data_IF_247023929224
#
_entry.id   IF_247023929224
#
_cell.length_a   1.000
_cell.length_b   1.000
_cell.length_c   1.000
_cell.angle_alpha   90.00
_cell.angle_beta   90.00
_cell.angle_gamma   90.00
#
_symmetry.space_group_name_H-M   'P 1'
#
loop_
_entity.id
_entity.type
_entity.pdbx_description
1 polymer ?
#
# COMPACT_ATOMS: atom_id res chain seq x y z
N UNK A 1 -14.30 -23.17 13.18
CA UNK A 1 -12.64 -23.37 13.90
C UNK A 1 -11.40 -22.83 13.00
N UNK A 2 -11.26 -22.92 11.51
CA UNK A 2 -10.39 -22.43 11.25
C UNK A 2 -10.40 -20.39 10.52
N UNK A 3 -11.75 -20.15 10.79
CA UNK A 3 -12.10 -18.64 10.51
C UNK A 3 -11.58 -17.96 11.83
N UNK A 4 -11.98 -18.79 12.88
CA UNK A 4 -11.18 -18.06 14.39
C UNK A 4 -9.87 -18.35 14.24
N UNK A 5 -9.16 -18.98 13.84
CA UNK A 5 -7.71 -19.43 13.61
C UNK A 5 -6.87 -18.37 12.95
N UNK A 6 -7.32 -18.15 11.57
CA UNK A 6 -7.19 -16.94 10.81
C UNK A 6 -7.11 -15.26 11.60
N UNK A 7 -7.93 -15.30 12.13
CA UNK A 7 -8.31 -13.75 13.28
C UNK A 7 -7.18 -13.76 14.11
N UNK A 8 -6.76 -15.00 14.71
CA UNK A 8 -5.85 -15.11 15.60
C UNK A 8 -4.19 -14.31 15.38
N UNK A 9 -4.14 -15.16 14.08
CA UNK A 9 -3.01 -15.11 13.42
C UNK A 9 -2.74 -13.44 12.47
N UNK A 10 -3.99 -13.46 12.15
CA UNK A 10 -3.73 -11.83 11.36
C UNK A 10 -3.65 -10.76 12.97
N UNK A 11 -4.18 -10.89 13.90
CA UNK A 11 -3.90 -10.15 15.09
C UNK A 11 -2.74 -10.27 15.81
N UNK A 12 -2.48 -11.35 15.51
CA UNK A 12 -0.68 -11.84 16.12
C UNK A 12 0.30 -11.12 15.06
N UNK A 13 -0.15 -10.84 14.20
CA UNK A 13 0.82 -9.95 12.77
C UNK A 13 0.66 -8.41 12.94
N UNK A 14 -0.44 -7.87 13.27
CA UNK A 14 -0.85 -6.84 13.70
C UNK A 14 -0.17 -6.37 14.80
N UNK A 15 0.13 -7.14 15.65
CA UNK A 15 0.44 -6.69 16.87
C UNK A 15 2.40 -7.19 16.82
N UNK A 16 3.06 -7.50 15.92
CA UNK A 16 3.98 -7.74 15.48
C UNK A 16 4.40 -9.08 16.19
N UNK A 17 4.23 -9.97 16.82
CA UNK A 17 3.68 -11.55 17.39
C UNK A 17 4.20 -12.28 16.09
N UNK A 18 5.27 -12.52 15.26
CA UNK A 18 5.68 -12.99 14.55
C UNK A 18 5.74 -14.43 14.93
N UNK A 19 6.30 -14.67 16.03
CA UNK A 19 6.33 -16.33 16.50
C UNK A 19 5.16 -16.82 16.56
N UNK A 20 4.42 -16.41 17.29
CA UNK A 20 2.85 -16.55 18.02
C UNK A 20 1.76 -16.94 16.70
N UNK A 21 2.30 -15.77 15.16
CA UNK A 21 1.55 -16.21 14.32
C UNK A 21 1.50 -17.53 13.62
N UNK A 22 2.81 -17.46 13.64
CA UNK A 22 3.94 -18.75 12.83
C UNK A 22 3.42 -20.06 13.71
N UNK A 23 3.48 -20.04 14.51
CA UNK A 23 3.03 -21.26 15.84
C UNK A 23 2.03 -21.69 15.86
N UNK A 24 0.54 -20.72 15.60
CA UNK A 24 -0.35 -20.82 15.26
C UNK A 24 -0.72 -21.08 14.37
N UNK A 25 -0.44 -20.83 13.05
CA UNK A 25 -0.39 -21.56 11.84
C UNK A 25 -0.14 -22.71 11.42
N UNK A 26 0.91 -22.94 12.26
CA UNK A 26 1.57 -24.05 12.72
C UNK A 26 0.95 -25.38 13.00
N UNK A 27 0.09 -25.46 14.08
CA UNK A 27 -0.64 -26.03 14.58
C UNK A 27 -2.03 -26.01 13.89
N UNK A 28 -2.71 -25.26 13.53
CA UNK A 28 -3.51 -25.27 12.43
C UNK A 28 -3.48 -25.73 11.48
N UNK A 29 -2.82 -25.93 10.52
CA UNK A 29 -2.28 -26.15 9.54
C UNK A 29 -1.98 -27.95 9.33
N UNK A 30 -1.64 -27.99 10.49
CA UNK A 30 -1.18 -29.61 10.10
C UNK A 30 -3.03 -30.39 11.03
N UNK A 31 -3.49 -29.63 11.68
CA UNK A 31 -4.94 -30.42 11.82
C UNK A 31 -6.23 -30.31 10.23
N UNK A 32 -5.99 -28.83 9.91
CA UNK A 32 -6.53 -28.36 8.83
C UNK A 32 -5.87 -28.63 7.30
N UNK A 33 -4.91 -29.59 6.92
CA UNK A 33 -4.04 -29.22 5.82
C UNK A 33 -4.55 -28.56 4.44
N UNK A 34 -5.99 -29.15 4.37
CA UNK A 34 -6.32 -28.57 2.69
C UNK A 34 -7.40 -27.31 3.11
N UNK A 35 -7.30 -26.26 4.30
CA UNK A 35 -7.91 -25.29 4.55
C UNK A 35 -7.39 -23.96 3.40
N UNK A 36 -8.22 -23.43 2.93
CA UNK A 36 -7.54 -22.55 1.77
C UNK A 36 -7.98 -21.32 2.65
N UNK A 37 -8.31 -20.95 3.84
CA UNK A 37 -8.17 -19.94 4.66
C UNK A 37 -6.96 -19.92 5.14
N UNK A 38 -6.40 -20.93 5.84
CA UNK A 38 -5.26 -20.84 6.24
C UNK A 38 -3.93 -21.18 5.25
N UNK A 39 -4.07 -21.18 3.98
CA UNK A 39 -3.16 -21.75 2.77
C UNK A 39 -2.86 -20.36 2.56
N UNK A 40 -3.26 -19.49 2.63
CA UNK A 40 -2.95 -18.05 2.26
C UNK A 40 -3.05 -17.10 3.35
N UNK A 41 -2.56 -17.62 4.46
CA UNK A 41 -1.88 -16.72 6.01
C UNK A 41 -0.14 -17.33 5.88
N UNK A 42 0.00 -18.37 5.08
CA UNK A 42 1.67 -18.35 5.09
C UNK A 42 2.63 -17.46 4.40
N UNK A 43 2.18 -17.06 3.25
CA UNK A 43 2.95 -15.84 2.68
C UNK A 43 2.56 -14.57 3.42
N UNK A 44 1.54 -14.30 4.26
CA UNK A 44 1.97 -13.03 5.10
C UNK A 44 2.36 -13.07 6.29
N UNK A 45 2.75 -14.15 6.77
CA UNK A 45 3.43 -14.58 7.50
C UNK A 45 5.11 -13.94 7.71
N UNK A 46 5.38 -14.83 6.27
CA UNK A 46 6.71 -15.01 5.29
C UNK A 46 7.11 -13.49 4.70
N UNK A 47 6.30 -12.68 4.57
CA UNK A 47 6.22 -11.29 4.07
C UNK A 47 6.21 -10.69 5.46
N UNK A 48 5.70 -10.91 6.25
CA UNK A 48 5.99 -9.94 7.54
C UNK A 48 7.05 -10.22 8.57
N UNK A 49 7.98 -11.22 7.95
CA UNK A 49 9.14 -12.11 8.36
C UNK A 49 10.69 -11.21 7.33
N UNK A 50 10.35 -10.26 6.74
CA UNK A 50 10.86 -9.50 6.12
C UNK A 50 11.61 -10.88 4.61
N UNK A 51 11.13 -11.73 4.61
CA UNK A 51 11.37 -13.24 3.44
C UNK A 51 11.03 -13.37 2.57
N UNK A 52 11.46 -12.00 1.69
CA UNK A 52 10.79 -12.01 0.11
C UNK A 52 10.87 -13.22 -0.73
N UNK A 53 12.00 -13.84 -0.80
CA UNK A 53 12.08 -14.89 -1.03
C UNK A 53 11.00 -16.06 -0.82
N UNK A 54 11.00 -16.20 0.27
CA UNK A 54 9.67 -17.43 0.51
C UNK A 54 8.26 -16.81 0.54
N UNK A 55 7.96 -15.45 0.45
CA UNK A 55 6.65 -14.98 0.10
C UNK A 55 6.24 -15.33 -1.17
N UNK A 56 7.18 -15.10 -1.87
CA UNK A 56 7.06 -15.28 -3.68
C UNK A 56 7.07 -17.17 -4.12
N UNK A 57 7.27 -17.83 -3.24
CA UNK A 57 7.53 -19.16 -3.89
C UNK A 57 6.39 -19.87 -3.09
N UNK A 58 5.64 -19.34 -1.49
CA UNK A 58 4.45 -19.66 -1.08
C UNK A 58 2.97 -19.00 -1.76
N UNK A 59 3.57 -17.78 -2.56
CA UNK A 59 2.44 -17.61 -3.36
C UNK A 59 1.95 -18.14 -4.89
N UNK A 60 3.65 -18.32 -5.25
CA UNK A 60 3.82 -19.07 -6.36
C UNK A 60 2.74 -20.83 -5.90
N UNK A 61 2.98 -20.86 -5.08
CA UNK A 61 2.62 -22.45 -4.87
C UNK A 61 0.79 -22.41 -4.74
N UNK A 62 0.45 -21.37 -3.97
CA UNK A 62 -1.23 -21.59 -4.09
C UNK A 62 -1.67 -21.25 -5.50
N UNK A 63 -1.18 -21.08 -6.84
CA UNK A 63 -1.29 -20.22 -7.91
C UNK A 63 -1.47 -21.64 -8.72
N UNK A 64 -0.91 -22.85 -8.32
CA UNK A 64 -1.17 -23.97 -8.96
C UNK A 64 -2.07 -25.05 -7.78
N UNK A 65 -3.08 -24.61 -7.28
CA UNK A 65 -4.16 -24.71 -6.26
C UNK A 65 -5.41 -24.96 -7.44
N UNK A 66 -6.25 -26.53 -7.23
CA UNK A 66 -7.44 -26.17 -7.59
C UNK A 66 -8.95 -25.53 -6.99
N UNK A 67 -8.02 -24.96 -5.65
CA UNK A 67 -9.18 -23.69 -4.82
C UNK A 67 -9.04 -22.69 -5.45
N UNK A 68 -10.30 -21.62 -5.91
CA UNK A 68 -9.94 -20.97 -7.05
C UNK A 68 -9.62 -19.57 -5.77
N UNK A 69 -10.15 -19.58 -4.26
CA UNK A 69 -10.10 -18.32 -3.53
C UNK A 69 -8.24 -18.72 -3.30
N UNK A 70 -7.55 -19.60 -3.27
CA UNK A 70 -6.09 -20.12 -2.70
C UNK A 70 -5.52 -19.33 -3.83
N UNK A 71 -5.96 -19.58 -5.22
CA UNK A 71 -5.64 -19.38 -6.42
C UNK A 71 -5.36 -18.26 -6.62
N UNK A 72 -6.51 -17.40 -6.86
CA UNK A 72 -6.65 -15.97 -6.82
C UNK A 72 -5.88 -15.23 -5.58
N UNK A 73 -6.21 -15.57 -4.46
CA UNK A 73 -5.10 -14.66 -3.58
C UNK A 73 -3.57 -15.12 -3.80
N UNK A 74 -2.78 -16.21 -4.42
CA UNK A 74 -2.06 -16.12 -4.77
C UNK A 74 -1.24 -15.99 -5.79
N UNK A 75 -2.05 -15.55 -6.65
CA UNK A 75 -1.53 -14.42 -7.93
C UNK A 75 -1.98 -12.83 -7.48
N UNK A 76 -2.69 -12.62 -6.23
CA UNK A 76 -3.16 -10.81 -5.91
C UNK A 76 -1.49 -10.55 -4.79
N UNK A 77 -1.07 -11.74 -4.75
CA UNK A 77 -0.06 -11.45 -3.48
C UNK A 77 1.45 -11.62 -4.36
N UNK A 78 1.65 -12.44 -5.29
CA UNK A 78 2.27 -12.20 -6.45
C UNK A 78 2.09 -10.83 -6.97
N UNK A 79 1.16 -10.00 -7.30
CA UNK A 79 0.90 -9.03 -8.00
C UNK A 79 1.71 -8.23 -7.18
N UNK A 80 1.19 -7.81 -5.99
CA UNK A 80 1.28 -6.62 -4.68
C UNK A 80 2.70 -6.91 -4.77
N UNK A 81 3.19 -7.90 -4.32
CA UNK A 81 4.98 -8.23 -4.17
C UNK A 81 6.14 -8.01 -5.33
N UNK A 82 5.33 -7.96 -6.80
CA UNK A 82 5.55 -7.51 -7.82
C UNK A 82 5.70 -6.10 -7.89
N UNK A 83 4.80 -4.85 -7.32
CA UNK A 83 4.61 -3.84 -7.17
C UNK A 83 5.58 -3.13 -6.08
N UNK A 84 5.75 -4.29 -4.71
CA UNK A 84 6.85 -3.32 -4.21
C UNK A 84 8.38 -3.81 -4.59
N UNK A 85 8.30 -4.57 -5.85
CA UNK A 85 9.81 -5.14 -6.41
C UNK A 85 10.10 -4.10 -7.39
N UNK A 86 8.79 -3.03 -7.95
CA UNK A 86 8.75 -2.17 -9.07
C UNK A 86 8.85 -3.13 -10.36
N UNK A 87 7.97 -4.00 -10.47
CA UNK A 87 7.87 -4.99 -11.49
C UNK A 87 6.49 -4.94 -11.83
N UNK A 88 5.88 -3.83 -12.55
CA UNK A 88 4.62 -3.18 -12.71
C UNK A 88 4.16 -4.14 -13.88
N UNK A 89 4.88 -4.42 -15.02
CA UNK A 89 4.32 -5.14 -16.25
C UNK A 89 4.37 -6.60 -15.89
N UNK A 90 5.16 -7.40 -14.75
CA UNK A 90 4.94 -8.47 -14.15
C UNK A 90 3.51 -8.62 -12.85
N UNK A 91 3.18 -7.25 -12.49
CA UNK A 91 1.67 -6.85 -11.49
C UNK A 91 1.03 -7.07 -12.41
N UNK A 92 0.91 -6.13 -13.27
CA UNK A 92 -0.50 -6.17 -14.35
C UNK A 92 -1.01 -7.43 -14.69
N UNK A 93 0.04 -8.23 -15.25
CA UNK A 93 -0.35 -9.55 -15.70
C UNK A 93 -0.90 -10.44 -14.48
N UNK A 94 -0.42 -10.76 -13.47
CA UNK A 94 -0.55 -11.34 -12.44
C UNK A 94 -1.96 -11.10 -11.72
N UNK A 95 -2.77 -9.63 -11.60
CA UNK A 95 -3.91 -8.95 -11.50
C UNK A 95 -4.62 -9.36 -12.30
N UNK A 96 -4.70 -9.45 -13.85
CA UNK A 96 -5.38 -10.06 -14.47
C UNK A 96 -6.23 -11.16 -14.69
N UNK A 97 -4.98 -12.18 -14.02
CA UNK A 97 -4.78 -13.82 -13.68
C UNK A 97 -5.84 -13.86 -12.57
N UNK A 98 -5.49 -13.05 -11.60
CA UNK A 98 -6.20 -13.04 -10.11
C UNK A 98 -7.90 -13.03 -10.51
N UNK A 99 -8.44 -12.18 -11.00
CA UNK A 99 -9.85 -11.89 -11.47
C UNK A 99 -10.20 -11.56 -10.16
N UNK A 100 -11.48 -11.71 -9.67
CA UNK A 100 -12.14 -10.67 -8.36
C UNK A 100 -13.43 -10.17 -8.73
N UNK A 101 -14.14 -10.28 -7.63
CA UNK A 101 -15.41 -9.01 -8.00
C UNK A 101 -15.36 -7.77 -9.01
N UNK A 102 -16.34 -7.13 -9.14
CA UNK A 102 -15.91 -5.63 -10.20
C UNK A 102 -15.27 -4.84 -9.01
N UNK A 103 -15.48 -4.70 -8.15
CA UNK A 103 -15.54 -3.74 -7.09
C UNK A 103 -13.43 -4.07 -6.91
N UNK A 104 -13.06 -5.47 -6.65
CA UNK A 104 -11.70 -5.70 -6.20
C UNK A 104 -11.07 -5.27 -6.99
N UNK A 105 -11.48 -5.64 -8.88
CA UNK A 105 -11.01 -5.62 -10.17
C UNK A 105 -10.50 -4.17 -10.62
N UNK A 106 -11.62 -3.22 -10.12
CA UNK A 106 -11.46 -2.03 -9.96
C UNK A 106 -10.20 -1.31 -9.19
N UNK A 107 -9.91 -1.53 -7.71
CA UNK A 107 -9.14 -1.17 -6.91
C UNK A 107 -7.82 -1.78 -7.55
N UNK A 108 -7.47 -2.94 -7.83
CA UNK A 108 -6.09 -3.57 -8.36
C UNK A 108 -5.79 -2.26 -9.80
N UNK A 109 -6.90 -2.11 -10.69
CA UNK A 109 -6.73 -1.46 -11.97
C UNK A 109 -5.91 -0.06 -11.36
N UNK A 110 -7.04 0.41 -10.67
CA UNK A 110 -6.23 1.93 -9.88
C UNK A 110 -5.00 1.76 -8.97
N UNK A 111 -4.70 0.62 -8.23
CA UNK A 111 -3.41 0.26 -7.76
C UNK A 111 -2.72 0.92 -8.76
N UNK A 112 -2.39 -0.07 -9.74
CA UNK A 112 -1.34 -0.71 -10.91
C UNK A 112 -1.46 1.19 -11.74
N UNK A 113 -2.13 2.17 -11.78
CA UNK A 113 -2.35 3.14 -12.86
C UNK A 113 -1.63 3.92 -11.59
N UNK A 114 -1.89 4.05 -10.68
CA UNK A 114 -0.95 4.69 -9.46
C UNK A 114 0.66 4.32 -9.36
N UNK A 115 0.82 3.46 -8.84
CA UNK A 115 2.49 3.03 -8.76
C UNK A 115 2.87 3.27 -10.45
N UNK A 116 2.19 2.93 -11.58
CA UNK A 116 2.94 3.29 -13.03
C UNK A 116 3.30 5.01 -12.98
N UNK A 117 2.34 5.74 -12.29
CA UNK A 117 2.22 7.33 -12.23
C UNK A 117 3.37 7.77 -11.22
N UNK A 118 3.03 7.56 -9.99
CA UNK A 118 4.46 7.57 -9.11
C UNK A 118 5.70 6.78 -8.77
N UNK A 119 5.74 5.61 -10.11
CA UNK A 119 7.31 5.02 -10.13
C UNK A 119 8.31 5.71 -11.08
N UNK A 120 7.13 5.96 -12.16
CA UNK A 120 7.79 6.59 -13.00
C UNK A 120 7.61 8.35 -13.04
N UNK A 121 7.16 8.77 -11.84
CA UNK A 121 6.99 9.99 -12.06
C UNK A 121 6.50 10.65 -13.32
N UNK A 122 5.23 10.29 -13.71
CA UNK A 122 4.62 10.70 -14.86
C UNK A 122 3.13 10.40 -14.63
N UNK A 123 1.98 10.93 -15.32
CA UNK A 123 0.80 10.69 -14.78
C UNK A 123 0.27 11.27 -16.72
N UNK A 124 1.14 11.03 -17.64
CA UNK A 124 0.71 10.79 -19.19
C UNK A 124 -0.09 9.81 -19.35
N UNK A 125 -1.07 9.61 -19.63
CA UNK A 125 -2.45 8.69 -20.28
C UNK A 125 -3.04 7.88 -18.57
N UNK A 126 -2.40 8.41 -17.36
CA UNK A 126 -3.42 7.74 -16.24
C UNK A 126 -4.78 8.56 -16.27
N UNK A 127 -5.51 9.31 -16.59
CA UNK A 127 -6.07 9.71 -16.80
C UNK A 127 -7.39 9.07 -17.45
N UNK A 128 -6.82 8.55 -18.81
CA UNK A 128 -7.91 7.66 -19.45
C UNK A 128 -7.56 6.28 -19.43
N UNK A 129 -6.47 5.43 -18.36
CA UNK A 129 -6.70 4.40 -18.03
C UNK A 129 -7.30 4.55 -16.65
N UNK A 130 -7.52 5.39 -16.11
CA UNK A 130 -8.80 5.26 -14.73
C UNK A 130 -10.25 5.38 -15.83
N UNK A 131 -10.66 6.59 -16.49
CA UNK A 131 -11.83 6.18 -17.59
C UNK A 131 -12.31 4.41 -17.81
N UNK A 132 -11.09 4.36 -18.82
CA UNK A 132 -11.08 3.12 -18.83
C UNK A 132 -11.45 1.95 -17.73
N UNK A 133 -11.24 1.98 -16.65
CA UNK A 133 -10.95 1.05 -15.77
C UNK A 133 -12.72 1.33 -14.92
N UNK A 134 -13.57 2.05 -14.91
CA UNK A 134 -14.66 2.92 -14.41
C UNK A 134 -15.55 2.51 -15.54
N UNK A 135 -14.91 2.31 -16.77
CA UNK A 135 -16.27 1.97 -18.05
C UNK A 135 -16.09 0.83 -17.81
N UNK A 136 -15.20 -0.30 -17.78
CA UNK A 136 -15.33 -1.63 -17.83
C UNK A 136 -15.97 -2.20 -16.44
N UNK A 137 -15.85 -1.43 -15.61
CA UNK A 137 -16.25 -1.72 -14.23
C UNK A 137 -17.26 -0.77 -13.78
N UNK A 138 -18.45 -0.36 -14.18
CA UNK A 138 -19.42 0.74 -13.91
C UNK A 138 -19.98 0.41 -12.11
N UNK A 139 -19.95 1.64 -11.80
CA UNK A 139 -20.35 1.94 -10.09
C UNK A 139 -21.69 1.24 -10.33
N UNK A 140 -23.01 1.66 -11.69
CA UNK A 140 -24.34 1.08 -11.72
C UNK A 140 -24.75 -0.62 -11.72
N UNK A 141 -23.19 -1.66 -11.47
CA UNK A 141 -23.14 -3.21 -11.65
C UNK A 141 -22.94 -3.00 -10.30
N UNK A 142 -22.57 -2.40 -8.71
CA UNK A 142 -22.07 -2.90 -8.13
C UNK A 142 -23.38 -2.20 -6.71
N UNK A 143 -23.12 -3.11 -5.65
CA UNK A 143 -24.03 -3.10 -4.88
C UNK A 143 -23.81 -1.80 -4.03
N UNK A 144 -24.74 -0.80 -3.75
CA UNK A 144 -23.97 0.90 -3.22
C UNK A 144 -22.67 0.62 -1.65
N UNK A 145 -22.85 -0.63 -1.14
CA UNK A 145 -22.24 -0.59 0.12
C UNK A 145 -20.46 -0.81 -0.62
N UNK A 146 -20.49 -1.83 -1.70
CA UNK A 146 -19.54 -2.14 -2.29
C UNK A 146 -18.73 -1.11 -3.58
N UNK A 147 -19.19 -0.33 -3.97
CA UNK A 147 -19.46 0.87 -4.55
C UNK A 147 -17.72 2.06 -3.90
N UNK A 148 -16.60 1.20 -4.24
CA UNK A 148 -15.61 1.97 -4.03
C UNK A 148 -15.28 3.42 -4.15
N UNK A 149 -16.06 4.38 -3.67
CA UNK A 149 -15.82 5.78 -4.01
C UNK A 149 -15.05 6.53 -3.84
N UNK A 150 -14.27 6.04 -2.66
CA UNK A 150 -12.83 6.70 -2.22
C UNK A 150 -11.58 6.31 -2.57
N UNK A 151 -11.38 4.72 -2.86
CA UNK A 151 -10.37 4.18 -4.01
C UNK A 151 -9.98 4.98 -5.10
N UNK A 152 -11.33 4.87 -5.64
CA UNK A 152 -11.56 6.03 -7.33
C UNK A 152 -11.46 7.43 -6.66
N UNK A 153 -11.31 8.06 -5.95
CA UNK A 153 -11.24 9.15 -5.53
C UNK A 153 -9.75 9.56 -5.43
N UNK A 154 -9.64 8.89 -4.20
CA UNK A 154 -7.79 8.73 -3.94
C UNK A 154 -6.92 8.77 -5.52
N UNK A 155 -7.27 7.57 -6.32
CA UNK A 155 -6.83 7.06 -7.44
C UNK A 155 -6.52 8.74 -8.37
N UNK A 156 -7.83 9.39 -8.53
CA UNK A 156 -8.01 10.47 -9.04
C UNK A 156 -7.10 11.63 -8.45
N UNK A 157 -7.10 11.68 -7.31
CA UNK A 157 -6.15 12.94 -6.57
C UNK A 157 -4.49 12.16 -6.75
N UNK A 158 -4.65 11.20 -6.83
CA UNK A 158 -2.95 10.69 -6.66
C UNK A 158 -2.21 10.71 -7.85
N UNK A 159 -3.13 10.85 -9.05
CA UNK A 159 -2.67 11.20 -10.27
C UNK A 159 -2.48 12.62 -10.58
N UNK A 160 -2.72 13.63 -10.11
CA UNK A 160 -3.31 14.95 -10.25
C UNK A 160 -4.50 15.54 -10.57
N UNK A 161 -5.76 14.75 -10.67
CA UNK A 161 -6.88 15.19 -11.17
C UNK A 161 -7.80 15.36 -9.67
N UNK A 162 -7.44 16.39 -9.19
CA UNK A 162 -8.72 17.14 -7.56
C UNK A 162 -9.84 16.92 -8.09
N UNK A 163 -10.28 17.89 -9.10
CA UNK A 163 -11.38 18.15 -9.95
C UNK A 163 -12.43 16.75 -10.17
N UNK A 164 -11.74 15.70 -10.37
CA UNK A 164 -12.66 14.88 -10.49
C UNK A 164 -12.47 13.58 -9.44
N UNK A 165 -11.63 13.64 -8.56
CA UNK A 165 -11.70 13.17 -7.18
C UNK A 165 -13.03 14.10 -6.30
N UNK A 166 -13.17 15.25 -6.31
CA UNK A 166 -14.43 15.88 -5.73
C UNK A 166 -15.82 15.43 -6.28
N UNK A 167 -16.02 15.20 -7.75
CA UNK A 167 -16.86 14.75 -8.40
C UNK A 167 -17.50 13.37 -7.70
N UNK A 168 -16.24 12.53 -7.27
CA UNK A 168 -16.66 11.44 -7.09
C UNK A 168 -17.00 11.23 -5.51
N UNK A 169 -16.56 12.46 -4.76
CA UNK A 169 -16.82 12.66 -3.17
C UNK A 169 -18.09 13.09 -3.52
N UNK A 170 -19.08 14.49 -4.40
CA UNK A 170 -19.68 14.97 -4.51
C UNK A 170 -20.91 13.89 -4.90
N UNK A 171 -20.71 12.46 -5.79
CA UNK A 171 -21.51 11.13 -6.08
C UNK A 171 -21.64 10.37 -5.17
N UNK A 172 -20.43 10.17 -3.96
CA UNK A 172 -20.67 9.35 -2.74
C UNK A 172 -21.50 10.04 -1.48
N UNK A 173 -21.46 11.01 -1.39
CA UNK A 173 -22.56 12.47 -0.70
C UNK A 173 -24.12 12.46 -1.05
N UNK A 174 -24.08 12.37 -2.57
CA UNK A 174 -25.87 11.81 -3.04
C UNK A 174 -26.42 10.63 -2.62
N UNK A 175 -25.42 9.62 -2.67
CA UNK A 175 -25.68 8.06 -2.78
C UNK A 175 -26.04 7.83 -1.22
N UNK A 176 -25.01 8.22 -0.31
CA UNK A 176 -25.08 7.51 1.16
C UNK A 176 -25.78 9.07 1.69
N UNK A 177 -27.04 8.18 2.43
CA UNK A 177 -27.62 9.09 3.16
C UNK A 177 -28.02 8.40 4.32
N UNK A 178 -27.48 7.30 4.85
CA UNK A 178 -27.73 6.83 5.98
C UNK A 178 -26.75 7.27 6.96
N UNK A 179 -27.00 7.74 7.91
CA UNK A 179 -25.97 8.14 9.14
C UNK A 179 -25.09 7.52 9.71
N UNK A 180 -25.81 6.23 10.05
CA UNK A 180 -24.45 4.75 10.15
C UNK A 180 -23.19 4.87 9.75
N UNK A 181 -24.09 4.80 8.08
CA UNK A 181 -22.99 4.66 7.00
C UNK A 181 -21.97 5.64 6.82
N UNK A 182 -22.47 6.62 6.87
CA UNK A 182 -21.67 8.10 6.91
C UNK A 182 -20.39 7.85 7.77
N UNK A 183 -20.72 7.40 8.91
CA UNK A 183 -20.28 7.71 10.28
C UNK A 183 -18.55 6.74 10.11
N UNK A 184 -19.14 5.48 10.15
CA UNK A 184 -18.18 4.27 9.59
C UNK A 184 -17.30 4.65 8.53
N UNK A 185 -17.66 5.21 7.59
CA UNK A 185 -16.94 5.70 6.43
C UNK A 185 -16.65 6.91 6.50
N UNK A 186 -16.14 7.71 7.55
CA UNK A 186 -15.94 9.11 8.28
C UNK A 186 -14.54 8.75 7.53
N UNK A 187 -13.47 8.07 8.42
CA UNK A 187 -11.80 7.97 7.74
C UNK A 187 -11.53 7.73 6.90
N UNK A 188 -12.55 7.28 5.69
CA UNK A 188 -11.95 6.93 4.50
C UNK A 188 -12.09 8.10 3.82
N UNK A 189 -13.14 8.81 3.93
CA UNK A 189 -13.75 9.87 3.41
C UNK A 189 -13.03 10.82 3.58
N UNK A 190 -12.46 11.29 4.88
CA UNK A 190 -11.12 12.23 5.53
C UNK A 190 -9.51 11.74 4.51
N UNK A 191 -9.47 10.35 4.52
CA UNK A 191 -8.49 10.07 3.98
C UNK A 191 -8.42 10.44 2.14
N UNK A 192 -9.51 10.67 1.54
CA UNK A 192 -9.54 10.58 0.30
C UNK A 192 -9.51 12.15 -0.06
N UNK A 193 -10.29 13.20 1.12
CA UNK A 193 -9.78 15.04 1.11
C UNK A 193 -8.57 15.25 1.43
N UNK A 194 -8.33 14.48 2.25
CA UNK A 194 -6.53 14.53 2.29
C UNK A 194 -5.36 14.50 1.05
N UNK A 195 -5.80 13.24 0.56
CA UNK A 195 -5.25 13.19 -1.16
C UNK A 195 -5.82 14.29 -2.16
N UNK A 196 -7.06 14.86 -1.55
CA UNK A 196 -6.73 15.90 -2.92
C UNK A 196 -6.69 16.96 -2.49
N UNK A 197 -6.67 17.73 -1.12
CA UNK A 197 -5.51 18.84 -0.34
C UNK A 197 -4.22 18.97 -1.46
N UNK A 198 -3.88 17.22 -1.26
CA UNK A 198 -2.21 16.99 -1.40
C UNK A 198 -2.34 17.10 -3.12
N UNK A 199 -2.97 16.48 -3.70
CA UNK A 199 -3.06 17.39 -5.31
C UNK A 199 -3.41 18.54 -5.37
N UNK A 200 -3.70 19.17 -4.83
CA UNK A 200 -4.37 20.65 -4.61
C UNK A 200 -3.03 21.68 -4.44
N UNK A 201 -1.89 21.05 -3.71
CA UNK A 201 -1.20 21.44 -3.39
C UNK A 201 -1.60 22.49 -1.78
N UNK A 202 -2.00 21.88 -1.50
CA UNK A 202 -3.13 22.39 0.47
C UNK A 202 -2.57 21.63 1.32
N UNK A 203 -0.92 21.33 1.56
CA UNK A 203 -0.45 20.75 2.58
C UNK A 203 -0.97 20.31 3.90
N UNK A 204 -0.60 21.91 4.51
CA UNK A 204 -2.02 22.31 5.98
C UNK A 204 -3.10 21.72 6.18
N UNK A 205 -3.67 21.43 4.91
CA UNK A 205 -5.35 20.89 4.74
C UNK A 205 -4.81 19.70 4.85
N UNK A 206 -4.09 19.36 4.07
CA UNK A 206 -3.97 17.22 3.57
C UNK A 206 -3.71 16.77 5.26
N UNK A 207 -2.65 17.27 5.93
CA UNK A 207 -2.40 17.39 7.49
C UNK A 207 -3.60 17.45 8.20
N UNK A 208 -4.51 18.21 8.05
CA UNK A 208 -6.10 18.52 9.15
C UNK A 208 -6.75 17.06 8.43
N UNK A 209 -6.92 17.20 7.49
CA UNK A 209 -7.99 16.11 6.94
C UNK A 209 -7.16 14.72 7.42
N UNK A 210 -6.41 14.06 6.95
CA UNK A 210 -5.47 13.18 7.61
C UNK A 210 -5.59 12.53 9.24
N UNK A 211 -5.24 14.02 9.69
CA UNK A 211 -5.73 13.77 11.32
C UNK A 211 -6.90 13.69 11.88
N UNK A 212 -7.80 13.90 11.05
CA UNK A 212 -9.62 13.62 10.84
C UNK A 212 -9.70 12.24 10.55
N UNK A 213 -9.29 11.98 9.84
CA UNK A 213 -9.09 10.16 9.26
C UNK A 213 -8.62 9.25 10.55
N UNK A 214 -7.77 10.26 11.37
CA UNK A 214 -7.46 9.18 12.68
C UNK A 214 -8.07 9.32 13.74
N UNK A 215 -8.95 9.86 14.13
CA UNK A 215 -9.83 9.70 15.06
C UNK A 215 -10.79 8.67 14.94
N UNK A 216 -10.91 8.00 16.20
CA UNK A 216 -11.75 7.38 16.77
C UNK A 216 -13.26 7.30 16.72
N UNK A 217 -13.74 6.71 16.27
CA UNK A 217 -15.43 6.76 16.25
C UNK A 217 -15.67 5.65 17.45
N UNK A 218 -16.26 5.98 18.16
CA UNK A 218 -16.89 4.86 19.41
C UNK A 218 -15.32 4.50 20.54
N UNK A 219 -14.30 5.53 20.66
CA UNK A 219 -12.89 5.28 20.96
C UNK A 219 -12.42 3.69 19.91
N UNK A 220 -12.81 3.57 18.87
CA UNK A 220 -11.89 2.20 17.75
C UNK A 220 -10.87 3.22 17.48
N UNK A 221 -9.95 2.46 16.88
CA UNK A 221 -9.26 3.41 15.34
C UNK A 221 -9.76 3.39 14.74
N UNK A 222 -10.37 4.71 13.38
CA UNK A 222 -10.77 4.94 12.60
C UNK A 222 -10.15 4.32 11.21
N UNK A 223 -9.31 3.35 11.46
CA UNK A 223 -8.90 2.70 10.51
C UNK A 223 -8.37 1.44 10.62
N UNK A 224 -8.71 0.72 9.70
CA UNK A 224 -8.61 -0.62 10.22
C UNK A 224 -7.17 -1.07 9.77
N UNK A 225 -6.55 -0.03 9.30
CA UNK A 225 -4.85 -0.21 8.53
C UNK A 225 -3.98 0.61 9.35
N UNK A 226 -3.44 0.46 10.50
CA UNK A 226 -3.10 1.13 11.40
C UNK A 226 -1.43 1.94 10.35
N UNK A 227 -1.05 1.49 9.61
CA UNK A 227 0.58 2.30 9.36
C UNK A 227 -0.08 2.99 8.18
N UNK A 228 -1.59 3.14 7.60
CA UNK A 228 -1.78 3.85 6.17
C UNK A 228 -1.62 5.32 6.80
N UNK A 229 -2.24 5.42 7.80
CA UNK A 229 -2.08 7.28 8.32
C UNK A 229 -0.57 8.15 8.69
N UNK A 230 0.23 6.73 9.09
CA UNK A 230 1.43 7.28 8.99
C UNK A 230 2.28 7.60 7.75
N UNK A 231 1.99 6.57 6.57
CA UNK A 231 2.25 7.09 5.29
C UNK A 231 1.74 8.28 4.82
N UNK A 232 0.38 8.35 5.02
CA UNK A 232 -0.46 9.68 4.75
C UNK A 232 0.19 11.19 5.12
N UNK A 233 0.22 10.91 6.18
CA UNK A 233 0.80 12.09 7.16
C UNK A 233 1.94 12.17 6.72
N UNK A 234 3.10 11.21 6.89
CA UNK A 234 4.68 11.47 6.01
C UNK A 234 4.98 12.56 4.88
N UNK A 235 3.88 12.38 3.97
CA UNK A 235 3.62 12.83 2.60
C UNK A 235 2.99 14.29 2.32
N UNK A 236 2.41 14.35 3.19
CA UNK A 236 1.46 15.64 3.73
C UNK A 236 2.38 16.86 4.28
N UNK A 237 3.20 16.30 5.51
CA UNK A 237 4.30 16.69 6.22
C UNK A 237 5.32 17.21 5.08
N UNK A 238 5.50 16.32 4.33
CA UNK A 238 7.14 16.79 3.27
C UNK A 238 6.43 17.43 2.69
N UNK A 239 5.15 17.67 1.85
CA UNK A 239 4.97 18.72 0.73
C UNK A 239 4.78 19.76 1.49
N UNK A 240 4.10 19.98 2.75
CA UNK A 240 4.38 21.29 3.76
C UNK A 240 6.17 21.23 4.09
N UNK A 241 7.23 21.08 3.70
CA UNK A 241 8.46 21.14 3.73
C UNK A 241 8.77 21.23 5.24
N UNK A 242 8.06 20.55 6.28
CA UNK A 242 7.79 19.95 7.44
C UNK A 242 9.10 18.54 7.57
N UNK A 243 10.18 18.51 7.31
CA UNK A 243 11.18 17.73 7.33
C UNK A 243 11.00 16.67 8.21
N UNK A 244 11.26 17.18 9.34
CA UNK A 244 10.95 16.25 10.77
C UNK A 244 10.27 15.53 11.20
N UNK A 245 8.74 16.39 11.25
CA UNK A 245 7.59 15.46 10.83
C UNK A 245 7.13 14.26 10.24
N UNK A 246 7.82 14.59 8.68
CA UNK A 246 8.23 14.12 7.57
C UNK A 246 8.68 12.47 7.94
N UNK A 247 10.04 12.65 8.45
CA UNK A 247 10.64 11.57 9.00
C UNK A 247 9.98 10.76 10.01
N UNK A 248 9.40 11.08 10.76
CA UNK A 248 9.31 10.66 12.06
C UNK A 248 7.55 10.12 11.99
N UNK A 249 6.92 10.55 10.95
CA UNK A 249 6.00 9.48 10.52
C UNK A 249 6.00 8.67 8.66
N UNK A 250 7.05 8.74 8.47
CA UNK A 250 7.94 7.47 7.27
C UNK A 250 8.53 6.57 8.32
N UNK A 251 9.40 6.99 9.13
CA UNK A 251 9.61 5.95 9.92
C UNK A 251 8.71 5.06 10.85
N UNK A 252 7.52 5.80 11.48
CA UNK A 252 6.71 5.23 12.00
C UNK A 252 5.80 3.85 10.69
N UNK A 253 5.46 4.99 9.81
CA UNK A 253 5.41 3.67 8.83
C UNK A 253 5.91 1.84 8.56
N UNK A 254 7.15 2.72 8.22
CA UNK A 254 7.90 1.24 7.87
C UNK A 254 7.82 0.38 9.45
N UNK A 255 8.08 0.84 10.39
CA UNK A 255 7.83 0.40 11.75
C UNK A 255 6.66 -0.07 12.35
N UNK A 256 5.46 0.13 11.82
CA UNK A 256 4.22 -0.10 12.12
C UNK A 256 3.62 -1.44 11.97
N UNK A 257 3.99 -2.86 12.26
CA UNK A 257 2.99 -4.02 11.98
C UNK A 257 1.79 -3.85 11.81
N UNK A 258 1.54 -4.88 10.75
CA UNK A 258 0.55 -4.91 10.14
C UNK A 258 0.14 -6.31 9.16
N UNK A 259 -1.06 -7.28 9.07
CA UNK A 259 -0.90 -8.33 8.71
C UNK A 259 -1.49 -8.10 7.27
N UNK A 260 -2.05 -7.00 6.73
CA UNK A 260 -1.93 -7.20 5.18
C UNK A 260 -0.79 -5.93 4.45
N UNK A 261 0.05 -6.05 5.25
CA UNK A 261 1.37 -5.08 4.39
C UNK A 261 1.69 -5.42 3.19
N UNK A 262 1.34 -6.50 2.50
CA UNK A 262 1.83 -7.24 1.29
C UNK A 262 0.65 -6.33 0.74
N UNK A 263 -0.61 -6.24 0.35
CA UNK A 263 -1.59 -6.42 -0.18
C UNK A 263 -1.65 -4.74 0.02
N UNK A 264 -2.01 -4.21 0.61
CA UNK A 264 -2.84 -3.17 0.98
C UNK A 264 -2.33 -1.86 0.72
N UNK A 265 -0.31 -1.48 1.39
CA UNK A 265 0.50 -0.48 1.44
C UNK A 265 1.44 -0.81 0.72
N UNK A 266 2.30 -2.04 1.43
CA UNK A 266 3.97 -2.07 0.75
C UNK A 266 3.86 -1.59 -0.74
N UNK A 267 2.80 -2.42 -1.29
CA UNK A 267 2.92 -2.33 -3.04
C UNK A 267 2.99 -0.56 -3.21
N UNK A 268 2.41 0.50 -2.75
CA UNK A 268 2.51 1.73 -3.22
C UNK A 268 3.47 2.42 -2.70
N UNK A 269 3.85 2.07 -0.94
CA UNK A 269 4.55 3.22 -0.01
C UNK A 269 5.83 2.56 0.13
N UNK A 270 5.83 1.47 0.20
CA UNK A 270 7.21 0.68 0.82
C UNK A 270 8.77 1.55 0.29
N UNK A 271 9.39 0.97 -0.73
CA UNK A 271 9.99 1.76 -1.80
C UNK A 271 10.18 3.45 -1.97
N UNK A 272 9.18 3.79 -1.90
CA UNK A 272 8.96 5.39 -1.98
C UNK A 272 9.47 5.91 -0.81
N UNK A 273 8.98 5.40 0.35
CA UNK A 273 9.91 5.66 1.95
C UNK A 273 10.66 5.56 1.86
N UNK A 274 11.42 4.64 1.40
CA UNK A 274 12.88 4.07 1.83
C UNK A 274 13.84 5.20 0.39
N UNK A 275 13.29 5.55 -0.25
CA UNK A 275 14.08 6.72 -0.99
C UNK A 275 13.47 7.86 -0.12
N UNK A 276 12.41 8.81 -0.31
CA UNK A 276 13.07 9.58 0.45
C UNK A 276 13.19 9.70 2.02
N UNK A 277 13.35 9.06 2.38
CA UNK A 277 13.90 8.85 3.76
C UNK A 277 15.27 8.91 3.76
N UNK A 278 15.79 7.89 2.62
CA UNK A 278 17.55 8.53 2.33
C UNK A 278 17.52 9.63 1.70
N UNK A 279 17.29 10.41 1.32
CA UNK A 279 17.30 12.07 0.87
C UNK A 279 17.00 12.74 1.80
N UNK A 280 16.32 12.62 3.24
CA UNK A 280 15.61 13.53 4.00
C UNK A 280 17.25 13.33 4.70
N UNK A 281 17.37 11.88 5.29
CA UNK A 281 18.48 12.36 6.34
C UNK A 281 20.03 12.48 5.56
N UNK A 282 19.84 12.23 4.04
CA UNK A 282 20.91 12.73 3.41
C UNK A 282 21.10 14.43 3.89
N UNK A 283 20.54 15.01 3.80
CA UNK A 283 20.08 16.89 3.77
C UNK A 283 20.53 16.96 4.86
N UNK A 284 20.24 15.89 5.76
CA UNK A 284 20.35 16.37 7.91
C UNK A 284 21.81 16.32 7.61
N UNK A 285 22.44 15.85 7.12
CA UNK A 285 23.98 14.70 7.14
C UNK A 285 23.92 13.62 7.94
N UNK A 286 22.86 13.21 8.44
CA UNK A 286 22.47 11.50 8.62
C UNK A 286 22.85 10.31 7.88
N UNK A 287 24.46 10.54 7.84
CA UNK A 287 24.82 9.19 6.53
C UNK A 287 24.81 8.27 7.04
N UNK A 288 24.54 7.58 8.12
CA UNK A 288 24.39 6.02 8.66
C UNK A 288 22.56 5.64 8.13
N UNK A 289 22.36 6.46 8.79
CA UNK A 289 20.65 6.69 8.29
C UNK A 289 20.24 6.69 7.17
N UNK A 290 21.00 7.62 6.08
CA UNK A 290 20.57 7.73 4.82
C UNK A 290 20.98 6.40 3.74
N UNK A 291 22.41 5.78 4.18
CA UNK A 291 22.68 4.53 3.56
C UNK A 291 21.97 3.16 4.14
N UNK A 292 21.24 3.10 5.05
CA UNK A 292 20.20 2.05 5.67
C UNK A 292 19.01 2.44 4.68
N UNK A 293 18.77 3.09 4.56
CA UNK A 293 17.45 3.17 3.10
C UNK A 293 17.75 3.12 2.00
N UNK A 294 18.80 3.68 1.09
CA UNK A 294 18.95 3.68 0.26
C UNK A 294 19.72 2.33 -0.30
N UNK A 295 20.29 1.57 0.81
CA UNK A 295 20.48 0.15 0.65
C UNK A 295 18.97 -0.95 0.61
N UNK A 296 17.74 -0.23 1.63
CA UNK A 296 16.78 -1.23 1.33
C UNK A 296 16.16 -1.01 0.08
N UNK A 297 16.13 0.34 -0.26
CA UNK A 297 15.56 0.81 -1.73
C UNK A 297 16.24 -0.07 -2.64
N UNK A 298 17.41 0.04 -3.14
CA UNK A 298 18.46 -0.92 -3.90
C UNK A 298 17.77 -2.17 -3.88
N UNK A 299 18.00 -2.77 -2.49
CA UNK A 299 17.18 -4.59 -2.27
C UNK A 299 16.00 -4.68 -2.73
N UNK A 300 15.18 -3.82 -2.70
CA UNK A 300 13.45 -4.06 -3.00
C UNK A 300 13.34 -3.81 -4.71
N UNK A 301 14.27 -3.12 -5.21
CA UNK A 301 14.63 -2.20 -7.01
C UNK A 301 15.25 -2.92 -7.53
N UNK A 302 16.25 -3.59 -7.26
CA UNK A 302 17.58 -4.60 -7.80
C UNK A 302 16.73 -4.93 -9.10
N UNK A 303 15.73 -5.64 -9.43
CA UNK A 303 14.99 -6.37 -10.66
C UNK A 303 13.76 -5.84 -10.81
N UNK A 304 13.76 -4.36 -10.21
CA UNK A 304 12.66 -3.69 -11.06
C UNK A 304 12.87 -3.49 -12.61
N UNK A 305 11.51 -2.64 -13.39
CA UNK A 305 11.45 -2.86 -14.63
C UNK A 305 12.50 -1.42 -15.07
N UNK A 306 13.08 -1.76 -16.24
CA UNK A 306 14.34 -1.22 -16.90
C UNK A 306 13.74 0.48 -16.61
N UNK A 307 12.71 1.03 -16.62
CA UNK A 307 12.48 2.33 -16.86
C UNK A 307 12.58 3.10 -15.18
N UNK A 308 12.49 1.85 -14.40
CA UNK A 308 12.79 2.49 -12.88
C UNK A 308 14.10 2.28 -12.51
N UNK A 309 15.46 1.49 -13.14
CA UNK A 309 16.76 1.39 -13.06
C UNK A 309 17.26 2.77 -12.49
N UNK A 310 16.58 4.09 -13.80
CA UNK A 310 17.76 5.04 -13.22
C UNK A 310 17.59 5.58 -11.65
N UNK A 311 16.37 5.63 -10.51
CA UNK A 311 16.03 5.68 -9.68
C UNK A 311 17.34 4.85 -8.18
N UNK A 312 17.03 3.65 -8.79
CA UNK A 312 18.04 2.77 -8.39
C UNK A 312 19.39 3.31 -8.29
N UNK A 313 20.05 3.70 -9.26
CA UNK A 313 20.84 4.35 -9.88
C UNK A 313 21.56 5.72 -9.41
N UNK A 314 20.50 6.43 -8.75
CA UNK A 314 20.60 7.76 -8.35
C UNK A 314 20.75 7.32 -6.51
N UNK A 315 19.85 6.37 -6.11
CA UNK A 315 20.30 5.41 -4.79
C UNK A 315 21.94 5.49 -4.91
N UNK A 316 22.47 4.69 -5.75
CA UNK A 316 23.50 4.42 -5.44
C UNK A 316 24.41 5.41 -5.85
N UNK A 317 24.51 6.27 -6.17
CA UNK A 317 25.15 7.41 -6.48
C UNK A 317 25.44 8.22 -5.18
N UNK A 318 24.09 8.11 -4.48
CA UNK A 318 24.16 8.44 -3.01
C UNK A 318 25.10 7.97 -2.08
N UNK A 319 25.12 6.56 -1.80
CA UNK A 319 25.66 6.00 -1.33
C UNK A 319 27.14 5.99 -1.82
N UNK A 320 27.70 6.15 -2.80
CA UNK A 320 29.01 6.39 -3.42
C UNK A 320 29.45 7.45 -2.72
N UNK A 321 28.77 8.90 -2.85
CA UNK A 321 29.26 10.03 -2.26
C UNK A 321 29.40 9.93 -0.88
N UNK A 322 28.46 9.59 -0.50
CA UNK A 322 28.63 9.43 1.70
C UNK A 322 29.25 8.49 1.90
N UNK A 323 29.94 7.48 1.32
CA UNK A 323 31.19 6.25 1.85
C UNK A 323 32.66 7.28 1.41
N UNK A 324 32.59 8.11 0.19
CA UNK A 324 33.66 9.09 0.06
C UNK A 324 33.66 10.17 1.45
N UNK A 325 33.13 10.91 1.59
CA UNK A 325 32.98 11.22 2.81
C UNK A 325 33.57 11.03 4.43
N UNK A 326 32.99 9.52 4.73
CA UNK A 326 33.37 8.93 5.66
C UNK A 326 35.11 8.58 6.01
N UNK A 327 35.42 8.60 4.35
CA UNK A 327 37.36 8.05 4.05
C UNK A 327 38.43 9.59 3.98
N UNK A 328 37.81 10.97 4.65
CA UNK A 328 38.40 12.08 4.70
C UNK A 328 39.18 12.61 6.42
N UNK A 329 39.95 12.47 6.77
CA UNK A 329 41.11 12.19 7.85
C UNK A 329 40.38 13.96 8.22
#
# INVERSE_FOLDING_TARGET
MTVGAVNVIELELDRGGLDSAAAMYAIMHRRHPASPLLAVQAPLIAYARGNLAVTRRLADSLTGTSNDVARSSGLAYGASLSLTQGQLARAEQQYRQAGGDAAVSLVDSLTLITAATWFRNTNAGAAARVIASLARYPFSTMALADRPYFAVATAWARIGKPDRAEAIIAAYRLAATDTAVLRVQSAALHTALGEIALAEHHADRAVAEFRQGDTAYDNRPATECAPCLPLELARAFDAAGQADSAIAQYERFIATPYYNRLVEIDPLGLALAHERLGELYEARGETARAVAHDQRLIALWTNADTDLQPRVANARQRLAGLGAHEGKP
#
